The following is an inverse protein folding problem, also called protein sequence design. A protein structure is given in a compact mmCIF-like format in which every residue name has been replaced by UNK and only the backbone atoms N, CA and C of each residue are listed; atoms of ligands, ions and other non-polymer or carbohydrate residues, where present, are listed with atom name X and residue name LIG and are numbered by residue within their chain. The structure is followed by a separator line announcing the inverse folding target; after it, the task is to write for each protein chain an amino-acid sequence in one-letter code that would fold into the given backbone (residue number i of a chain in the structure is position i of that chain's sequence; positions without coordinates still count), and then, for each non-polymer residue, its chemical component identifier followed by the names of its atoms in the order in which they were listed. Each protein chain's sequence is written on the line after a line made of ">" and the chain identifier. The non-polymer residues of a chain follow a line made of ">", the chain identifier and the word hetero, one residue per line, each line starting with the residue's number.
data_IF_151050138235
#
_entry.id   IF_151050138235
#
_cell.length_a   1.000
_cell.length_b   1.000
_cell.length_c   1.000
_cell.angle_alpha   90.00
_cell.angle_beta   90.00
_cell.angle_gamma   90.00
#
_symmetry.space_group_name_H-M   'P 1'
#
loop_
_entity.id
_entity.type
_entity.pdbx_description
1 polymer ?
#
# COMPACT_ATOMS: atom_id res chain seq x y z
N UNK A 1 1.17 -33.05 -2.43
CA UNK A 1 -0.50 -33.01 -1.85
C UNK A 1 -0.37 -31.92 -1.31
N UNK A 2 -1.07 -31.17 -1.63
CA UNK A 2 -1.63 -29.52 -1.89
C UNK A 2 -2.74 -29.49 -0.71
N UNK A 3 -2.11 -29.00 0.76
CA UNK A 3 -2.43 -29.08 2.07
C UNK A 3 -4.02 -27.93 1.62
N UNK A 4 -5.20 -28.30 1.75
CA UNK A 4 -6.61 -27.97 1.57
C UNK A 4 -6.96 -27.47 2.83
N UNK A 5 -6.31 -26.79 3.34
CA UNK A 5 -6.82 -25.97 4.67
C UNK A 5 -8.07 -26.07 4.75
N UNK A 6 -8.73 -27.04 6.25
CA UNK A 6 -10.04 -26.85 6.16
C UNK A 6 -10.83 -25.82 7.28
N UNK A 7 -11.83 -25.27 6.90
CA UNK A 7 -12.40 -24.62 7.92
C UNK A 7 -12.30 -24.96 9.56
N UNK A 8 -11.45 -23.70 10.01
CA UNK A 8 -11.43 -23.76 11.81
C UNK A 8 -10.22 -25.01 12.07
N UNK A 9 -9.26 -25.03 11.25
CA UNK A 9 -8.13 -25.90 11.70
C UNK A 9 -7.19 -24.83 11.94
N UNK A 10 -6.52 -25.44 13.17
CA UNK A 10 -5.69 -24.63 13.28
C UNK A 10 -4.26 -24.57 12.34
N UNK A 11 -4.12 -23.25 12.65
CA UNK A 11 -2.57 -23.30 11.20
C UNK A 11 -1.49 -23.71 11.61
N UNK A 12 -1.19 -24.80 11.37
CA UNK A 12 0.89 -25.54 11.90
C UNK A 12 1.60 -24.20 11.45
N UNK A 13 2.81 -24.77 12.08
CA UNK A 13 4.15 -24.37 11.26
C UNK A 13 4.57 -24.79 9.52
N UNK A 14 4.28 -25.90 9.13
CA UNK A 14 4.00 -25.92 8.09
C UNK A 14 3.54 -25.91 6.79
N UNK A 15 2.42 -25.11 7.98
CA UNK A 15 0.78 -24.53 6.74
C UNK A 15 1.30 -23.07 6.72
N UNK A 16 2.45 -22.50 6.85
CA UNK A 16 3.25 -21.21 7.03
C UNK A 16 4.06 -21.19 5.42
N UNK A 17 4.14 -19.87 4.79
CA UNK A 17 4.60 -19.93 3.94
C UNK A 17 6.48 -19.52 4.75
N UNK A 18 7.26 -19.51 4.60
CA UNK A 18 8.89 -19.35 5.38
C UNK A 18 9.21 -18.08 4.53
N UNK A 19 9.19 -17.81 3.19
CA UNK A 19 9.28 -16.89 2.85
C UNK A 19 8.20 -16.09 2.20
N UNK A 20 7.75 -15.07 1.93
CA UNK A 20 6.73 -14.04 1.13
C UNK A 20 7.94 -12.98 0.51
N UNK A 21 7.89 -13.08 -0.56
CA UNK A 21 9.61 -11.98 -1.63
C UNK A 21 9.10 -10.97 -1.69
N UNK A 22 7.85 -10.07 -1.28
CA UNK A 22 6.99 -8.94 -1.28
C UNK A 22 7.05 -8.07 0.42
N UNK A 23 6.26 -9.22 1.13
CA UNK A 23 6.33 -8.85 2.54
C UNK A 23 7.77 -8.93 3.56
N UNK A 24 8.39 -9.47 2.82
CA UNK A 24 9.77 -10.25 3.84
C UNK A 24 10.27 -8.74 3.70
N UNK A 25 10.44 -7.91 2.87
CA UNK A 25 10.84 -6.44 3.03
C UNK A 25 10.59 -5.34 4.40
N UNK A 26 9.54 -6.15 5.38
CA UNK A 26 9.52 -5.98 6.53
C UNK A 26 10.12 -5.95 7.86
N UNK A 27 11.32 -7.74 7.53
CA UNK A 27 11.26 -8.26 8.24
C UNK A 27 12.81 -7.21 9.02
N UNK A 28 13.35 -6.40 8.35
CA UNK A 28 14.09 -5.51 9.05
C UNK A 28 13.57 -4.49 9.58
N UNK A 29 12.26 -4.45 10.08
CA UNK A 29 11.63 -3.12 10.50
C UNK A 29 10.82 -2.52 9.46
N UNK A 30 9.70 -2.34 10.01
CA UNK A 30 8.68 -0.93 9.05
C UNK A 30 8.07 0.61 9.97
N UNK A 31 8.17 1.21 9.07
CA UNK A 31 7.35 2.86 9.76
C UNK A 31 5.88 2.84 9.25
N UNK A 32 4.89 3.39 10.34
CA UNK A 32 3.93 3.78 9.62
C UNK A 32 3.93 5.81 9.23
N UNK A 33 2.82 5.34 8.11
CA UNK A 33 3.41 6.79 7.85
C UNK A 33 1.84 7.04 6.77
N UNK A 34 1.28 8.50 6.80
CA UNK A 34 -0.02 9.07 6.16
C UNK A 34 0.53 10.28 4.92
N UNK A 35 -0.74 9.25 4.01
CA UNK A 35 -0.54 10.12 3.07
C UNK A 35 -1.78 10.87 2.39
N UNK A 36 -2.13 12.04 1.75
CA UNK A 36 -3.18 12.12 0.95
C UNK A 36 -3.00 12.00 -0.85
N UNK A 37 -3.64 11.10 -1.61
CA UNK A 37 -3.58 11.09 -2.81
C UNK A 37 -4.35 12.08 -3.13
N UNK A 38 -4.07 13.13 -3.96
CA UNK A 38 -4.82 14.19 -4.87
C UNK A 38 -6.02 13.90 -6.03
N UNK A 39 -5.59 12.43 -6.90
CA UNK A 39 -6.50 12.56 -7.83
C UNK A 39 -6.50 10.28 -8.38
N UNK A 40 -7.12 10.02 -8.42
CA UNK A 40 -7.25 8.57 -9.13
C UNK A 40 -7.94 8.94 -10.69
N UNK A 41 -7.40 10.02 -11.77
CA UNK A 41 -7.63 9.80 -13.11
C UNK A 41 -6.45 9.39 -13.59
N UNK A 42 -7.25 7.79 -13.85
CA UNK A 42 -6.29 6.72 -14.08
C UNK A 42 -6.49 5.58 -13.16
N UNK A 43 -6.67 5.64 -12.01
CA UNK A 43 -7.01 4.99 -10.62
C UNK A 43 -8.08 3.22 -10.96
N UNK A 44 -8.08 2.43 -11.71
CA UNK A 44 -8.66 1.29 -12.27
C UNK A 44 -9.40 0.66 -10.89
N UNK A 45 -10.96 1.74 -11.24
CA UNK A 45 -12.33 1.00 -10.57
C UNK A 45 -11.95 0.17 -9.57
N UNK A 46 -11.46 0.09 -8.56
CA UNK A 46 -10.66 -0.84 -7.55
C UNK A 46 -10.14 0.33 -6.48
N UNK A 47 -11.40 0.19 -5.23
CA UNK A 47 -11.04 0.87 -3.80
C UNK A 47 -9.83 0.05 -3.60
N UNK A 48 -9.03 0.97 -2.93
CA UNK A 48 -8.11 0.54 -2.24
C UNK A 48 -8.29 0.27 -0.77
N UNK A 49 -7.89 -1.26 -0.63
CA UNK A 49 -8.11 -1.68 1.13
C UNK A 49 -7.20 -1.94 1.81
N UNK A 50 -7.34 -2.08 3.29
CA UNK A 50 -6.77 -2.57 3.91
C UNK A 50 -5.83 -4.16 3.70
N UNK A 51 -4.33 -4.12 3.33
CA UNK A 51 -3.89 -5.58 3.16
C UNK A 51 -3.71 -5.55 1.64
N UNK A 52 -4.17 -4.22 0.89
CA UNK A 52 -3.67 -4.56 -0.50
C UNK A 52 -2.22 -4.12 -0.43
N UNK A 53 -1.30 -4.39 -1.35
CA UNK A 53 -0.02 -3.87 -2.17
C UNK A 53 -0.08 -3.55 -3.13
N UNK A 54 0.94 -2.36 -3.01
CA UNK A 54 0.73 -0.89 -3.94
C UNK A 54 1.99 -0.80 -4.27
N UNK A 55 2.49 0.10 -5.08
CA UNK A 55 3.50 0.90 -5.59
C UNK A 55 3.49 2.69 -5.46
N UNK A 56 3.99 3.33 -5.09
CA UNK A 56 3.80 5.04 -4.79
C UNK A 56 4.80 5.45 -5.57
N UNK A 57 3.98 6.58 -6.46
CA UNK A 57 4.78 7.23 -7.27
C UNK A 57 4.57 8.80 -7.01
N UNK A 58 4.61 10.00 -7.38
CA UNK A 58 4.62 10.88 -7.35
C UNK A 58 5.06 11.54 -8.35
N UNK A 59 4.68 13.21 -9.11
CA UNK A 59 5.01 13.72 -9.92
C UNK A 59 6.38 14.71 -9.49
N UNK A 60 7.48 14.20 -10.49
CA UNK A 60 8.75 14.76 -10.14
C UNK A 60 8.63 16.60 -11.11
N UNK A 61 8.40 17.67 -9.95
CA UNK A 61 8.61 19.07 -10.71
C UNK A 61 9.36 19.42 -11.56
N UNK A 62 10.58 18.80 -11.65
CA UNK A 62 11.51 18.95 -12.25
C UNK A 62 11.44 18.57 -13.69
N UNK A 63 11.12 16.90 -13.75
CA UNK A 63 10.88 16.34 -14.85
C UNK A 63 9.54 16.19 -15.88
N UNK A 64 8.28 16.81 -15.02
CA UNK A 64 7.09 16.48 -15.57
C UNK A 64 6.90 14.93 -15.40
N UNK A 65 7.53 13.82 -14.98
CA UNK A 65 7.27 12.54 -14.80
C UNK A 65 7.02 11.61 -13.82
N UNK A 66 6.21 10.62 -13.48
CA UNK A 66 5.70 10.04 -12.35
C UNK A 66 7.19 9.05 -12.25
N UNK A 67 7.79 9.50 -10.69
CA UNK A 67 8.76 9.03 -10.11
C UNK A 67 8.33 7.62 -9.09
N UNK A 68 8.88 6.71 -9.30
CA UNK A 68 8.26 5.91 -8.00
C UNK A 68 9.49 5.83 -7.18
N UNK A 69 8.31 6.07 -5.93
CA UNK A 69 8.80 6.53 -4.32
C UNK A 69 9.58 5.55 -3.24
N UNK A 70 7.90 4.17 -3.40
CA UNK A 70 8.21 3.08 -2.87
C UNK A 70 7.26 2.18 -3.77
N UNK A 71 8.02 0.46 -3.19
CA UNK A 71 7.38 -0.43 -4.29
C UNK A 71 7.11 -1.31 -2.23
N UNK A 72 5.98 -2.31 -3.63
CA UNK A 72 5.58 -3.22 -2.07
C UNK A 72 5.25 -2.88 -0.88
N UNK A 73 4.17 -1.14 -0.67
CA UNK A 73 3.85 -1.02 -0.12
C UNK A 73 2.37 -1.25 0.78
N UNK A 74 2.37 -1.73 1.60
CA UNK A 74 1.40 -2.79 2.19
C UNK A 74 0.30 -1.13 2.82
N UNK A 75 -1.09 -1.51 2.53
CA UNK A 75 -1.91 -0.48 2.96
C UNK A 75 -2.59 -0.74 4.10
N UNK A 76 -2.26 -0.11 5.36
CA UNK A 76 -2.76 -0.35 6.43
C UNK A 76 -3.99 0.11 7.38
N UNK A 77 -4.23 1.26 6.31
CA UNK A 77 -5.68 2.01 6.55
C UNK A 77 -5.96 2.74 5.35
N UNK A 78 -7.31 2.88 5.47
CA UNK A 78 -8.30 3.83 3.93
C UNK A 78 -9.16 4.88 4.93
N UNK A 79 -8.99 5.88 4.40
CA UNK A 79 -9.51 7.02 4.75
C UNK A 79 -10.40 8.04 3.67
N UNK A 80 -11.75 8.49 3.74
CA UNK A 80 -12.46 9.25 2.72
C UNK A 80 -12.16 10.32 2.98
N UNK A 81 -12.67 11.76 1.86
CA UNK A 81 -12.35 13.23 1.88
C UNK A 81 -12.42 13.92 3.46
N UNK A 82 -14.01 12.87 4.71
CA UNK A 82 -13.60 13.38 5.62
C UNK A 82 -13.18 13.04 7.01
N UNK A 83 -12.14 12.53 6.30
CA UNK A 83 -11.63 11.27 7.67
C UNK A 83 -11.54 10.39 8.02
N UNK A 84 -13.11 9.65 7.44
CA UNK A 84 -14.07 8.44 8.32
C UNK A 84 -12.72 7.35 7.87
N UNK A 85 -12.47 6.97 8.23
CA UNK A 85 -12.20 5.71 8.36
C UNK A 85 -13.12 4.78 7.23
N UNK A 86 -12.19 4.21 5.94
CA UNK A 86 -13.42 3.51 4.96
C UNK A 86 -13.48 1.87 4.87
N UNK A 87 -14.68 1.33 5.48
CA UNK A 87 -14.90 0.09 5.39
C UNK A 87 -16.20 -0.35 4.46
N UNK A 88 -16.57 0.05 3.99
CA UNK A 88 -17.58 -0.46 2.35
C UNK A 88 -16.48 -0.16 0.94
N UNK A 89 -16.55 -1.32 0.31
CA UNK A 89 -15.98 -1.29 -1.10
C UNK A 89 -16.54 -0.06 -1.81
N UNK A 90 -17.22 0.84 -1.78
CA UNK A 90 -17.95 1.83 -2.66
C UNK A 90 -17.81 3.01 -2.28
N UNK A 91 -16.75 3.57 -1.06
CA UNK A 91 -16.85 4.89 -0.63
C UNK A 91 -15.33 5.23 -1.30
N UNK A 92 -15.05 6.53 -1.69
CA UNK A 92 -13.93 7.35 -2.45
C UNK A 92 -12.63 6.80 -1.01
N UNK A 93 -11.40 6.27 -1.36
CA UNK A 93 -10.48 6.70 -0.58
C UNK A 93 -9.86 8.27 -1.11
N UNK A 94 -9.08 8.88 0.04
CA UNK A 94 -8.15 9.73 -0.32
C UNK A 94 -7.26 10.32 0.54
N UNK A 95 -7.54 9.23 1.52
CA UNK A 95 -5.94 9.47 2.42
C UNK A 95 -5.67 7.72 2.96
N UNK A 96 -4.36 7.41 3.14
CA UNK A 96 -3.65 6.04 3.35
C UNK A 96 -2.80 6.03 4.10
N UNK A 97 -2.88 5.63 5.27
CA UNK A 97 -2.16 4.57 6.18
C UNK A 97 -1.20 3.78 5.83
N UNK A 98 0.22 3.69 5.36
CA UNK A 98 0.71 2.67 4.94
C UNK A 98 1.99 2.25 5.50
N UNK A 99 3.06 0.73 5.32
CA UNK A 99 4.12 0.47 6.41
C UNK A 99 5.49 0.41 4.91
N UNK A 100 6.10 1.39 5.41
CA UNK A 100 7.02 1.84 4.61
C UNK A 100 8.43 0.98 5.75
N UNK A 101 9.66 0.92 4.84
CA UNK A 101 11.15 0.70 5.26
C UNK A 101 11.24 2.04 5.38
N UNK A 102 12.39 1.81 6.51
CA UNK A 102 13.02 3.37 7.10
C UNK A 102 13.62 3.77 6.21
N UNK A 103 14.08 3.22 5.42
CA UNK A 103 14.92 4.04 4.37
C UNK A 103 13.73 4.70 3.09
N UNK A 104 12.89 3.96 3.21
CA UNK A 104 11.66 4.56 2.18
C UNK A 104 10.74 6.01 2.92
N UNK A 105 11.21 6.36 3.87
CA UNK A 105 9.94 7.37 4.58
C UNK A 105 10.56 8.60 3.79
N UNK A 106 12.10 9.13 3.88
CA UNK A 106 12.16 9.86 2.82
C UNK A 106 11.42 10.57 1.76
N UNK A 107 11.33 9.07 0.87
CA UNK A 107 10.85 9.22 -0.35
C UNK A 107 9.42 9.47 -0.26
N UNK A 108 9.02 8.94 0.70
CA UNK A 108 7.56 8.98 0.79
C UNK A 108 6.75 10.48 1.30
N UNK A 109 7.98 11.18 1.73
CA UNK A 109 8.22 12.38 2.43
C UNK A 109 8.64 13.10 1.16
N UNK A 110 9.33 12.99 0.48
CA UNK A 110 9.38 13.61 -0.90
C UNK A 110 8.10 13.87 -1.71
N UNK A 111 7.23 12.27 -2.29
CA UNK A 111 6.19 12.55 -2.53
C UNK A 111 5.28 13.51 -2.01
N UNK A 112 5.07 13.53 -1.32
CA UNK A 112 4.08 14.44 -0.25
C UNK A 112 4.49 15.82 -0.59
N UNK A 113 6.02 16.20 -1.13
CA UNK A 113 6.07 17.56 -1.34
C UNK A 113 5.62 18.13 -2.78
N UNK A 114 6.22 16.61 -3.81
CA UNK A 114 5.98 17.12 -4.45
C UNK A 114 4.87 16.66 -5.54
N UNK A 115 3.57 15.87 -5.04
CA UNK A 115 2.51 15.94 -5.08
C UNK A 115 2.04 15.26 -5.92
N UNK A 116 0.73 15.30 -6.69
CA UNK A 116 0.57 14.51 -7.83
C UNK A 116 0.44 12.63 -7.28
N UNK A 117 0.57 12.61 -5.99
CA UNK A 117 0.55 10.96 -5.79
C UNK A 117 -0.32 10.20 -6.42
N UNK A 118 0.54 8.87 -6.69
CA UNK A 118 -0.35 8.14 -7.66
C UNK A 118 -0.02 6.61 -7.01
N UNK A 119 -1.49 5.85 -6.80
CA UNK A 119 -1.21 3.76 -6.45
C UNK A 119 -1.12 3.12 -7.02
N UNK A 120 -0.95 2.35 -7.27
CA UNK A 120 -0.97 1.15 -8.50
C UNK A 120 -1.21 -0.19 -7.63
N UNK A 121 -2.06 -0.42 -7.78
CA UNK A 121 -2.36 -2.09 -7.20
C UNK A 121 -1.19 -2.95 -7.99
N UNK A 122 -0.89 -3.47 -7.19
CA UNK A 122 0.53 -5.31 -7.30
C UNK A 122 -0.99 -6.03 -7.70
N UNK A 123 -0.72 -6.18 -9.41
CA UNK A 123 -1.38 -7.35 -9.08
C UNK A 123 -0.32 -8.89 -10.01
N UNK A 124 -0.63 -9.42 -8.95
CA UNK A 124 -0.05 -10.90 -9.54
C UNK A 124 0.01 -11.22 -10.96
#
# INVERSE_FOLDING_TARGET
>A
MENTMGKSQMVLKDDIAKQDEVMDKYKGGYEVTSFAAESFDGGVNGSLRRGDIVNVYALDPATELLTLMAENVYVAEVYDNAGKKVGEPKEIETSFTVYVTPEEVENINLAVVYGGIQMYLKTE
#
